data_IF_829982602010
#
_entry.id   IF_829982602010
#
_cell.length_a   1.000
_cell.length_b   1.000
_cell.length_c   1.000
_cell.angle_alpha   90.00
_cell.angle_beta   90.00
_cell.angle_gamma   90.00
#
_symmetry.space_group_name_H-M   'P 1'
#
loop_
_entity.id
_entity.type
_entity.pdbx_description
1 polymer ?
#
# COMPACT_ATOMS: atom_id res chain seq x y z
N UNK A 1 -12.47 -1.60 -14.94
CA UNK A 1 -12.95 -2.33 -15.02
C UNK A 1 -12.71 -3.63 -13.73
N UNK A 2 -12.26 -3.38 -12.54
CA UNK A 2 -11.76 -3.94 -11.64
C UNK A 2 -12.80 -3.86 -10.26
N UNK A 3 -14.27 -3.72 -10.61
CA UNK A 3 -15.47 -3.45 -9.73
C UNK A 3 -16.12 -5.37 -10.09
N UNK A 4 -15.75 -6.40 -10.48
CA UNK A 4 -16.32 -7.18 -10.71
C UNK A 4 -15.54 -8.39 -10.01
N UNK A 5 -14.70 -7.71 -9.07
CA UNK A 5 -14.47 -8.90 -8.00
C UNK A 5 -15.81 -9.27 -7.17
N UNK A 6 -16.33 -10.65 -6.94
CA UNK A 6 -17.10 -10.76 -6.14
C UNK A 6 -17.03 -11.19 -4.58
N UNK A 7 -17.42 -10.35 -3.77
CA UNK A 7 -17.13 -10.28 -2.20
C UNK A 7 -18.49 -11.56 -1.59
N UNK A 8 -17.80 -12.97 -1.29
CA UNK A 8 -18.59 -13.41 -0.89
C UNK A 8 -19.25 -13.80 0.42
N UNK A 9 -20.32 -14.18 0.78
CA UNK A 9 -20.54 -14.91 1.96
C UNK A 9 -20.07 -15.88 2.12
N UNK A 10 -19.44 -16.34 3.02
CA UNK A 10 -18.45 -17.59 3.89
C UNK A 10 -20.00 -18.28 4.74
N UNK A 11 -19.76 -19.56 4.48
CA UNK A 11 -20.83 -20.56 5.42
C UNK A 11 -20.19 -20.32 6.58
N UNK A 12 -21.18 -20.07 7.59
CA UNK A 12 -21.01 -20.32 8.73
C UNK A 12 -20.43 -18.30 8.92
N UNK A 13 -20.63 -17.52 8.12
CA UNK A 13 -20.70 -16.37 8.06
C UNK A 13 -21.71 -15.89 9.60
N UNK A 14 -20.78 -15.24 10.76
CA UNK A 14 -22.14 -14.72 11.82
C UNK A 14 -22.25 -13.17 11.65
N UNK A 15 -22.91 -12.68 12.82
CA UNK A 15 -23.74 -11.44 12.49
C UNK A 15 -23.10 -10.13 12.00
N UNK A 16 -21.32 -10.15 12.79
CA UNK A 16 -20.89 -9.09 13.04
C UNK A 16 -19.71 -9.41 11.20
N UNK A 17 -19.58 -10.33 11.09
CA UNK A 17 -19.17 -10.69 9.55
C UNK A 17 -20.32 -9.96 8.59
N UNK A 18 -21.23 -10.25 8.85
CA UNK A 18 -22.51 -10.31 7.67
C UNK A 18 -22.54 -8.49 7.57
N UNK A 19 -22.65 -8.06 8.74
CA UNK A 19 -22.70 -6.36 8.84
C UNK A 19 -21.48 -5.20 7.94
N UNK A 20 -20.66 -6.63 8.44
CA UNK A 20 -19.05 -5.90 7.56
C UNK A 20 -19.07 -6.11 6.22
N UNK A 21 -19.16 -7.60 5.80
CA UNK A 21 -19.54 -7.62 4.01
C UNK A 21 -20.94 -6.48 3.71
N UNK A 22 -21.76 -6.04 4.16
CA UNK A 22 -22.89 -4.88 4.10
C UNK A 22 -22.12 -3.82 3.69
N UNK A 23 -21.16 -3.36 4.76
CA UNK A 23 -20.63 -2.32 5.07
C UNK A 23 -19.54 -1.81 3.68
N UNK A 24 -19.01 -3.01 3.37
CA UNK A 24 -17.76 -3.03 2.27
C UNK A 24 -18.23 -2.88 0.92
N UNK A 25 -19.25 -3.72 0.33
CA UNK A 25 -20.08 -3.48 -0.18
C UNK A 25 -21.04 -2.67 -0.86
N UNK A 26 -20.87 -1.88 0.29
CA UNK A 26 -22.14 -0.50 0.12
C UNK A 26 -20.85 0.55 -0.05
N UNK A 27 -19.90 0.52 0.41
CA UNK A 27 -18.74 1.82 0.03
C UNK A 27 -18.06 1.15 -1.03
N UNK A 28 -17.73 0.52 -1.59
CA UNK A 28 -16.75 0.10 -2.88
C UNK A 28 -17.50 -0.70 -3.89
N UNK A 29 -18.76 -1.28 -4.09
CA UNK A 29 -19.46 -1.30 -4.79
C UNK A 29 -19.53 -2.71 -5.45
N UNK A 30 -18.75 -3.85 -4.28
CA UNK A 30 -18.72 -5.20 -4.93
C UNK A 30 -19.51 -5.86 -4.69
N UNK A 31 -20.23 -6.92 -5.83
CA UNK A 31 -21.39 -7.67 -5.79
C UNK A 31 -20.97 -8.62 -4.78
N UNK A 32 -22.30 -8.96 -4.04
CA UNK A 32 -22.20 -9.59 -2.97
C UNK A 32 -22.69 -10.85 -3.20
N UNK A 33 -22.33 -12.40 -3.50
CA UNK A 33 -22.81 -13.16 -3.40
C UNK A 33 -22.56 -14.28 -2.48
N UNK A 34 -23.52 -15.72 -2.44
CA UNK A 34 -23.59 -16.74 -1.65
C UNK A 34 -22.39 -17.64 -1.69
N UNK A 35 -22.05 -18.30 -1.17
CA UNK A 35 -20.88 -19.13 -0.84
C UNK A 35 -21.38 -20.59 -2.07
N UNK A 36 -22.58 -20.83 -2.51
CA UNK A 36 -22.99 -21.97 -3.70
C UNK A 36 -22.44 -20.62 -4.84
N UNK A 37 -22.58 -19.78 -4.92
CA UNK A 37 -22.32 -18.62 -6.37
C UNK A 37 -20.78 -18.82 -6.42
N UNK A 38 -19.57 -18.99 -5.56
CA UNK A 38 -18.76 -19.01 -5.39
C UNK A 38 -18.18 -18.93 -6.99
N UNK A 39 -17.38 -18.64 -7.36
CA UNK A 39 -16.69 -18.26 -8.74
C UNK A 39 -16.03 -19.75 -8.68
N UNK A 40 -15.22 -20.46 -10.02
CA UNK A 40 -14.50 -22.10 -10.06
C UNK A 40 -13.21 -21.40 -10.22
N UNK A 41 -12.95 -20.20 -10.47
CA UNK A 41 -11.50 -19.88 -10.90
C UNK A 41 -11.77 -18.04 -10.87
N UNK A 42 -10.71 -17.38 -10.61
CA UNK A 42 -10.59 -15.57 -11.03
C UNK A 42 -10.76 -15.21 -9.10
N UNK A 43 -10.24 -14.41 -9.22
CA UNK A 43 -10.26 -13.35 -7.67
C UNK A 43 -11.80 -13.65 -7.22
N UNK A 44 -11.55 -13.55 -6.03
CA UNK A 44 -12.67 -12.85 -4.84
C UNK A 44 -12.24 -12.93 -3.56
N UNK A 45 -13.16 -11.72 -3.32
CA UNK A 45 -13.25 -11.40 -1.55
C UNK A 45 -13.26 -12.26 -0.71
N UNK A 46 -13.65 -12.43 0.24
CA UNK A 46 -14.24 -12.67 1.55
C UNK A 46 -14.48 -12.25 2.48
N UNK A 47 -14.83 -12.46 3.65
CA UNK A 47 -15.10 -12.00 5.01
C UNK A 47 -15.09 -13.09 5.94
N UNK A 48 -13.92 -13.55 6.94
CA UNK A 48 -14.07 -14.31 7.72
C UNK A 48 -13.51 -13.59 9.10
N UNK A 49 -14.11 -14.47 10.29
CA UNK A 49 -13.69 -13.39 11.63
C UNK A 49 -13.31 -11.99 11.70
N UNK A 50 -14.38 -11.64 10.89
CA UNK A 50 -14.33 -9.94 11.48
C UNK A 50 -13.12 -9.84 10.04
N UNK A 51 -12.31 -10.43 8.99
CA UNK A 51 -11.14 -10.08 8.43
C UNK A 51 -11.72 -10.26 7.07
N UNK A 52 -11.36 -9.32 6.32
CA UNK A 52 -11.55 -9.02 4.94
C UNK A 52 -10.09 -9.72 3.78
N UNK A 53 -10.36 -10.54 2.54
CA UNK A 53 -9.41 -11.26 2.54
C UNK A 53 -9.50 -11.62 1.17
N UNK A 54 -8.51 -11.21 0.47
CA UNK A 54 -8.48 -11.51 -0.76
C UNK A 54 -8.03 -12.92 -1.89
N UNK A 55 -8.86 -13.65 -1.73
CA UNK A 55 -8.71 -15.26 -2.84
C UNK A 55 -8.21 -15.17 -4.15
N UNK A 56 -7.72 -16.55 -4.44
CA UNK A 56 -7.81 -17.02 -5.74
C UNK A 56 -8.75 -18.06 -5.91
N UNK A 57 -9.62 -18.57 -6.74
CA UNK A 57 -10.60 -19.65 -6.58
C UNK A 57 -9.80 -20.89 -7.14
N UNK A 58 -9.10 -20.63 -7.75
CA UNK A 58 -7.92 -21.81 -8.44
C UNK A 58 -7.47 -22.37 -7.86
N UNK A 59 -6.96 -21.63 -6.63
CA UNK A 59 -5.87 -21.89 -5.60
C UNK A 59 -6.70 -23.01 -3.91
N UNK A 60 -6.38 -24.18 -3.98
CA UNK A 60 -7.74 -24.80 -3.42
C UNK A 60 -6.24 -24.81 -1.99
N UNK A 61 -6.96 -24.35 -0.90
CA UNK A 61 -5.82 -25.05 0.74
C UNK A 61 -4.60 -23.38 0.82
N UNK A 62 -5.06 -22.52 -0.16
CA UNK A 62 -4.18 -21.08 0.40
C UNK A 62 -4.92 -20.18 0.79
N UNK A 63 -4.56 -19.90 2.18
CA UNK A 63 -4.86 -18.35 3.06
C UNK A 63 -5.41 -17.05 1.94
N UNK A 64 -6.13 -16.57 2.15
CA UNK A 64 -6.23 -15.24 1.66
C UNK A 64 -5.61 -15.00 2.02
N UNK A 65 -5.16 -13.69 1.24
CA UNK A 65 -4.35 -12.39 1.17
C UNK A 65 -5.21 -11.36 1.92
N UNK A 66 -4.40 -10.99 3.18
CA UNK A 66 -5.03 -9.92 3.90
C UNK A 66 -4.39 -8.68 4.29
N UNK A 67 -4.66 -7.27 4.76
CA UNK A 67 -3.59 -6.49 5.55
C UNK A 67 -3.91 -6.62 6.42
N UNK A 68 -2.93 -6.90 7.13
CA UNK A 68 -2.32 -7.16 9.09
C UNK A 68 -1.47 -6.19 9.64
N UNK A 69 -1.77 -5.02 9.71
CA UNK A 69 -0.71 -4.05 10.55
C UNK A 69 -0.14 -4.82 11.59
N UNK A 70 -1.29 -5.71 12.38
CA UNK A 70 -0.63 -5.69 13.72
C UNK A 70 -0.32 -7.75 13.93
N UNK A 71 0.05 -7.84 12.67
CA UNK A 71 1.01 -9.13 13.03
C UNK A 71 1.43 -9.35 13.31
N UNK A 72 1.85 -10.68 13.95
CA UNK A 72 3.89 -11.09 14.93
C UNK A 72 4.58 -10.68 14.02
N UNK A 73 4.74 -10.71 12.73
CA UNK A 73 5.78 -10.22 12.00
C UNK A 73 5.95 -8.81 11.54
N UNK A 74 4.84 -7.67 11.80
CA UNK A 74 4.57 -6.34 11.10
C UNK A 74 5.07 -5.34 13.04
N UNK A 75 4.90 -6.17 13.90
CA UNK A 75 5.26 -5.57 15.36
C UNK A 75 6.95 -6.07 15.94
N UNK A 76 6.76 -7.37 15.22
CA UNK A 76 8.03 -7.70 15.56
C UNK A 76 8.80 -6.45 15.51
N UNK A 77 8.88 -6.04 13.48
CA UNK A 77 9.99 -5.87 12.45
C UNK A 77 9.51 -3.86 13.36
N UNK A 78 8.57 -3.69 13.93
CA UNK A 78 8.18 -2.34 14.52
C UNK A 78 9.32 -2.20 16.29
N UNK A 79 9.43 -3.62 16.66
CA UNK A 79 9.98 -3.13 17.78
C UNK A 79 11.80 -3.70 17.85
N UNK A 80 12.08 -4.36 16.64
CA UNK A 80 13.25 -5.31 16.44
C UNK A 80 14.04 -4.76 15.10
N UNK A 81 13.28 -4.20 14.04
CA UNK A 81 13.74 -3.76 12.75
C UNK A 81 14.43 -2.53 13.52
N UNK A 82 15.16 -2.06 12.10
CA UNK A 82 15.69 -1.05 12.18
C UNK A 82 15.50 0.74 12.56
N UNK A 83 13.94 0.42 12.72
CA UNK A 83 13.34 1.50 13.29
C UNK A 83 13.91 3.26 12.34
N UNK A 84 14.69 3.64 12.54
CA UNK A 84 14.97 4.86 11.98
C UNK A 84 16.61 4.57 11.26
N UNK A 85 16.97 3.23 11.51
CA UNK A 85 17.88 3.27 10.77
C UNK A 85 17.25 1.98 9.41
N UNK A 86 16.26 1.83 9.05
CA UNK A 86 15.80 1.45 8.15
C UNK A 86 15.79 1.93 6.64
N UNK A 87 16.46 1.61 5.30
CA UNK A 87 16.96 2.14 4.61
C UNK A 87 15.67 3.16 4.02
N UNK A 88 14.86 2.64 4.16
CA UNK A 88 13.01 3.56 3.79
C UNK A 88 13.00 4.82 4.62
N UNK A 89 13.25 4.71 5.35
CA UNK A 89 13.29 5.96 6.84
C UNK A 89 14.58 6.56 6.78
N UNK A 90 15.87 6.19 5.87
CA UNK A 90 17.43 7.36 5.90
C UNK A 90 16.73 7.75 4.71
N UNK A 91 16.47 6.86 3.87
CA UNK A 91 15.66 7.71 2.36
C UNK A 91 14.72 9.04 2.23
N UNK A 92 13.47 8.46 3.51
CA UNK A 92 12.35 9.98 3.33
C UNK A 92 13.29 10.78 4.31
N UNK A 93 14.23 10.82 5.23
CA UNK A 93 15.35 12.05 5.52
C UNK A 93 14.95 12.11 6.95
N UNK A 94 14.04 11.93 7.55
CA UNK A 94 13.37 11.55 8.82
C UNK A 94 14.22 11.97 9.86
N UNK A 95 14.48 13.26 10.61
CA UNK A 95 15.06 13.69 11.46
C UNK A 95 14.54 14.05 12.43
N UNK A 96 15.65 13.40 14.12
CA UNK A 96 14.90 14.17 15.00
C UNK A 96 13.92 13.36 15.55
N UNK A 97 12.97 14.52 16.33
CA UNK A 97 11.82 13.76 16.60
C UNK A 97 10.57 14.36 16.05
N UNK A 98 10.78 14.98 14.33
CA UNK A 98 9.74 15.57 13.48
C UNK A 98 8.92 14.81 13.23
N UNK A 99 7.65 15.15 13.46
CA UNK A 99 6.43 14.39 12.73
C UNK A 99 6.39 14.86 11.43
N UNK A 100 6.86 14.13 10.26
CA UNK A 100 6.75 14.32 8.90
C UNK A 100 4.95 13.94 8.58
N UNK A 101 4.65 13.93 7.55
CA UNK A 101 3.75 13.88 6.92
C UNK A 101 4.37 12.94 5.67
N UNK A 102 3.49 11.78 5.30
CA UNK A 102 4.44 11.09 3.96
C UNK A 102 3.06 10.71 3.26
N UNK A 103 3.07 11.03 2.10
CA UNK A 103 2.61 10.19 1.12
C UNK A 103 3.09 8.89 0.50
N UNK A 104 2.25 7.80 0.75
CA UNK A 104 2.67 6.58 -0.14
C UNK A 104 1.75 6.48 -1.12
N UNK A 105 1.87 6.82 -2.85
CA UNK A 105 1.54 6.72 -3.90
C UNK A 105 1.19 5.88 -4.19
N UNK A 106 1.90 4.46 -3.63
CA UNK A 106 1.84 3.34 -4.13
C UNK A 106 1.72 1.69 -3.20
N UNK A 107 1.03 1.81 -2.39
CA UNK A 107 0.80 1.54 -0.80
C UNK A 107 1.26 0.02 -1.13
N UNK A 108 0.19 -0.98 -2.03
CA UNK A 108 0.34 -2.12 -2.16
C UNK A 108 -0.58 -2.28 -1.17
N UNK A 109 -0.09 -3.92 0.46
CA UNK A 109 -0.08 -4.09 1.53
C UNK A 109 -0.04 -3.00 2.77
N UNK A 110 0.77 -2.19 2.31
CA UNK A 110 0.89 -0.83 3.64
C UNK A 110 2.23 -1.16 3.62
N UNK A 111 2.80 -2.44 3.90
CA UNK A 111 4.22 -2.67 4.90
C UNK A 111 5.09 -1.22 4.83
N UNK A 112 5.82 -0.90 3.66
CA UNK A 112 5.84 0.62 3.59
C UNK A 112 5.97 1.58 4.36
N UNK A 113 4.13 1.45 4.26
CA UNK A 113 3.73 2.88 5.06
C UNK A 113 3.49 2.75 6.81
N UNK A 114 3.15 1.54 6.90
CA UNK A 114 3.50 0.85 8.42
C UNK A 114 4.78 0.75 8.98
N UNK A 115 5.73 0.86 8.44
CA UNK A 115 7.29 0.90 8.98
C UNK A 115 7.78 2.67 9.34
N UNK A 116 6.84 3.69 8.30
CA UNK A 116 6.65 4.90 8.35
C UNK A 116 6.20 5.26 9.50
N UNK A 117 4.93 4.80 9.50
CA UNK A 117 3.85 5.10 10.99
C UNK A 117 4.64 4.54 12.18
N UNK A 118 5.32 3.70 12.25
CA UNK A 118 5.98 3.02 13.44
C UNK A 118 7.28 3.91 13.87
N UNK A 119 7.91 4.91 13.25
CA UNK A 119 8.62 6.23 13.19
C UNK A 119 8.50 7.32 13.65
N UNK A 120 7.12 7.06 13.25
CA UNK A 120 6.19 8.67 14.01
C UNK A 120 5.78 9.77 12.93
N UNK A 121 6.16 9.05 11.77
CA UNK A 121 5.36 9.38 10.47
C UNK A 121 3.88 9.65 10.63
N UNK A 122 3.08 10.41 10.02
CA UNK A 122 1.57 10.43 9.66
C UNK A 122 1.60 10.42 8.34
N UNK A 123 1.00 8.77 7.89
CA UNK A 123 1.05 8.44 6.36
C UNK A 123 0.10 8.58 5.53
N UNK A 124 -0.66 8.67 4.39
CA UNK A 124 -2.07 9.22 3.82
C UNK A 124 -1.40 8.24 2.47
N UNK A 125 -1.73 6.65 2.66
CA UNK A 125 -1.66 6.20 1.45
C UNK A 125 -3.07 6.76 0.05
N UNK A 126 -2.53 6.74 -1.18
CA UNK A 126 -3.02 6.29 -2.19
C UNK A 126 -3.05 5.04 -3.32
N UNK A 127 -4.54 5.12 -3.06
CA UNK A 127 -4.73 3.51 -3.83
C UNK A 127 -6.09 3.83 -4.99
N UNK A 128 -5.66 3.38 -6.16
CA UNK A 128 -6.38 2.70 -7.28
C UNK A 128 -7.56 2.14 -6.95
N UNK A 129 -6.85 0.35 -6.83
CA UNK A 129 -7.71 -0.33 -6.79
C UNK A 129 -8.38 -0.56 -5.77
N UNK A 130 -9.84 -0.54 -5.86
CA UNK A 130 -11.06 -0.70 -4.94
C UNK A 130 -10.96 -1.82 -4.46
N UNK A 131 -10.27 -2.72 -4.67
CA UNK A 131 -10.31 -4.36 -4.03
C UNK A 131 -9.08 -3.94 -3.05
N UNK A 132 -7.81 -3.24 -3.34
CA UNK A 132 -6.31 -3.19 -2.36
C UNK A 132 -6.72 -1.73 -1.65
N UNK A 133 -7.95 -0.96 -1.95
CA UNK A 133 -8.17 -0.04 -0.73
C UNK A 133 -8.87 -0.84 0.04
N UNK A 134 -9.83 -1.79 -0.33
CA UNK A 134 -10.84 -2.22 0.98
C UNK A 134 -10.05 -2.82 1.78
N UNK A 135 -8.71 -3.64 1.35
CA UNK A 135 -8.19 -4.22 2.08
C UNK A 135 -7.21 -3.32 3.07
N UNK A 136 -6.76 -2.48 2.59
CA UNK A 136 -5.75 -1.79 3.54
C UNK A 136 -6.57 -0.36 4.75
N UNK A 137 -8.22 -0.51 4.29
CA UNK A 137 -9.05 -0.07 4.69
C UNK A 137 -9.41 -0.94 6.11
N UNK A 138 -10.02 -1.97 5.53
CA UNK A 138 -9.76 -3.22 6.76
C UNK A 138 -8.51 -3.42 7.53
N UNK A 139 -7.52 -3.34 7.16
CA UNK A 139 -6.45 -3.51 7.95
C UNK A 139 -6.10 -2.19 8.55
N UNK A 140 -6.34 -1.16 8.67
CA UNK A 140 -6.68 0.35 9.72
C UNK A 140 -7.50 -0.11 10.25
N UNK A 141 -8.63 -0.07 10.46
CA UNK A 141 -9.85 -0.37 10.94
C UNK A 141 -9.35 -1.75 11.95
N UNK A 142 -8.73 -2.84 11.57
CA UNK A 142 -8.24 -3.72 12.87
C UNK A 142 -7.28 -3.06 13.51
N UNK A 143 -6.25 -2.44 12.70
CA UNK A 143 -5.01 -1.92 13.81
C UNK A 143 -5.99 -1.01 14.90
N UNK A 144 -6.91 -0.19 14.77
CA UNK A 144 -6.94 0.70 15.60
C UNK A 144 -8.17 0.02 16.90
N UNK A 145 -8.10 -1.31 16.76
CA UNK A 145 -8.92 -1.96 18.23
C UNK A 145 -7.92 -2.02 18.83
N UNK A 146 -6.59 -2.43 18.11
CA UNK A 146 -5.42 -3.01 19.33
C UNK A 146 -4.34 -1.82 19.45
N UNK A 147 -4.25 -0.94 18.56
CA UNK A 147 -3.32 0.14 18.34
C UNK A 147 -3.88 1.79 17.51
N UNK A 148 -4.91 2.04 18.98
CA UNK A 148 -5.73 3.52 17.97
C UNK A 148 -4.72 4.27 17.68
N UNK A 149 -3.55 4.57 18.47
CA UNK A 149 -2.67 5.63 18.40
C UNK A 149 -2.06 5.51 17.07
N UNK A 150 -1.59 4.44 16.64
CA UNK A 150 -0.97 4.05 15.26
C UNK A 150 -2.04 4.22 13.88
N UNK A 151 -3.14 3.62 14.27
CA UNK A 151 -4.04 3.60 13.36
C UNK A 151 -4.74 5.18 13.02
N UNK A 152 -4.52 5.95 13.95
CA UNK A 152 -4.98 7.70 13.65
C UNK A 152 -3.95 8.16 12.78
N UNK A 153 -2.44 7.88 12.56
CA UNK A 153 -1.62 7.96 11.64
C UNK A 153 -1.52 7.72 10.56
N UNK A 154 -2.35 6.85 10.38
CA UNK A 154 -2.91 6.37 9.11
C UNK A 154 -3.98 6.54 8.05
N UNK A 155 -4.11 7.16 7.05
CA UNK A 155 -4.57 7.87 6.59
C UNK A 155 -5.38 6.92 4.76
N UNK A 156 -6.67 6.94 3.85
CA UNK A 156 -7.00 6.41 3.07
C UNK A 156 -7.08 7.30 2.17
N UNK A 157 -6.58 7.35 0.49
CA UNK A 157 -7.55 8.07 -0.53
C UNK A 157 -7.23 7.37 -1.49
N UNK A 158 -8.92 6.99 -2.19
CA UNK A 158 -8.73 6.27 -3.47
C UNK A 158 -9.31 6.77 -4.57
N UNK A 159 -8.30 6.17 -5.24
CA UNK A 159 -8.32 7.06 -6.66
C UNK A 159 -6.65 7.11 -7.27
N UNK A 160 -6.77 7.44 -8.40
CA UNK A 160 -5.44 7.79 -9.22
C UNK A 160 -4.32 8.34 -8.71
N UNK A 161 -3.12 7.84 -8.73
CA UNK A 161 -1.99 8.60 -7.34
C UNK A 161 -1.65 10.03 -7.78
N UNK A 162 -1.22 10.30 -9.22
CA UNK A 162 -0.79 11.38 -10.05
C UNK A 162 -2.32 12.33 -9.60
N UNK A 163 -3.55 11.77 -9.97
CA UNK A 163 -4.06 13.20 -10.24
C UNK A 163 -4.93 13.16 -8.79
N UNK A 164 -4.95 12.39 -7.93
CA UNK A 164 -4.55 12.78 -6.16
C UNK A 164 -3.97 13.74 -6.04
N UNK A 165 -2.65 13.61 -6.28
CA UNK A 165 -1.49 13.73 -5.48
C UNK A 165 -1.30 15.76 -6.45
N UNK A 166 -1.62 15.35 -7.89
CA UNK A 166 -2.19 16.89 -8.68
C UNK A 166 -3.12 17.97 -7.75
N UNK A 167 -4.12 17.08 -7.14
CA UNK A 167 -5.02 18.29 -6.67
C UNK A 167 -5.48 18.04 -5.11
N UNK A 168 -4.03 17.83 -4.51
CA UNK A 168 -3.99 17.09 -3.14
C UNK A 168 -4.70 18.68 -2.10
N UNK A 169 -5.50 18.16 -1.34
CA UNK A 169 -6.08 19.17 -0.57
C UNK A 169 -5.60 18.47 1.07
N UNK A 170 -5.11 19.76 1.69
CA UNK A 170 -5.22 18.69 3.05
C UNK A 170 -3.23 19.33 3.60
N UNK A 171 -2.72 19.05 4.54
CA UNK A 171 -2.21 19.64 5.30
C UNK A 171 -0.22 19.25 4.73
N UNK A 172 0.54 20.20 5.01
CA UNK A 172 1.52 20.05 4.12
C UNK A 172 2.62 18.94 4.14
N UNK A 173 2.68 18.46 2.90
CA UNK A 173 3.47 17.13 2.64
C UNK A 173 4.94 17.20 2.66
N UNK A 174 5.82 16.63 3.84
CA UNK A 174 6.82 16.39 3.83
C UNK A 174 7.56 15.89 2.63
N UNK A 175 6.92 14.43 2.35
CA UNK A 175 7.82 13.22 1.63
C UNK A 175 6.80 12.70 1.00
N UNK A 176 7.14 12.22 -0.33
CA UNK A 176 6.32 11.25 -1.21
C UNK A 176 6.88 10.34 -1.33
N UNK A 177 6.43 8.72 -1.20
CA UNK A 177 7.05 7.50 -1.02
C UNK A 177 6.61 6.60 -2.20
N UNK A 178 7.19 5.95 -3.76
CA UNK A 178 6.84 5.06 -4.65
C UNK A 178 7.75 4.54 -4.48
N UNK A 179 6.57 3.00 -4.82
CA UNK A 179 7.25 1.65 -5.49
C UNK A 179 6.76 1.25 -6.21
N UNK A 180 6.55 1.69 -7.68
CA UNK A 180 5.46 1.47 -8.64
C UNK A 180 6.06 -0.21 -9.10
N UNK A 181 5.11 -0.87 -9.38
CA UNK A 181 5.48 -2.22 -9.62
C UNK A 181 6.43 -2.55 -10.99
N UNK A 182 7.44 -2.60 -10.53
CA UNK A 182 8.66 -2.92 -12.08
C UNK A 182 8.26 -4.20 -12.70
N UNK A 183 8.43 -4.32 -14.09
CA UNK A 183 7.96 -5.94 -14.75
C UNK A 183 9.54 -6.60 -14.70
N UNK A 184 9.01 -7.25 -13.90
CA UNK A 184 10.26 -8.51 -13.35
C UNK A 184 10.22 -9.19 -14.67
N UNK A 185 11.60 -9.63 -15.24
CA UNK A 185 12.31 -10.39 -15.85
C UNK A 185 11.83 -11.78 -15.67
N UNK A 186 11.16 -12.56 -16.01
CA UNK A 186 10.55 -14.03 -16.32
C UNK A 186 11.06 -15.10 -15.69
N UNK A 187 12.45 -14.79 -14.41
CA UNK A 187 13.18 -15.70 -13.83
C UNK A 187 13.34 -15.24 -12.00
N UNK A 188 12.31 -15.82 -11.59
CA UNK A 188 12.55 -16.58 -10.18
C UNK A 188 11.58 -16.88 -10.16
N UNK A 189 11.66 -18.68 -9.70
CA UNK A 189 10.74 -19.86 -9.51
C UNK A 189 10.20 -19.77 -8.11
N UNK A 190 9.96 -18.56 -7.23
CA UNK A 190 8.91 -18.31 -5.99
C UNK A 190 8.75 -17.14 -6.04
N UNK A 191 7.88 -16.68 -6.81
CA UNK A 191 7.28 -14.85 -6.56
C UNK A 191 6.28 -15.27 -5.44
N UNK A 192 6.43 -14.83 -4.69
CA UNK A 192 5.34 -14.96 -3.32
C UNK A 192 4.13 -14.65 -3.54
N UNK A 193 2.76 -15.52 -3.06
CA UNK A 193 1.25 -15.77 -3.18
C UNK A 193 0.95 -14.48 -3.40
N UNK A 194 0.78 -13.52 -2.22
CA UNK A 194 0.33 -12.05 -2.63
C UNK A 194 0.98 -11.21 -3.80
N UNK A 195 2.42 -10.97 -4.02
CA UNK A 195 3.07 -10.84 -5.71
C UNK A 195 1.91 -11.30 -6.49
N UNK A 196 1.66 -12.80 -6.65
CA UNK A 196 0.72 -13.06 -7.55
C UNK A 196 -0.61 -12.63 -7.59
N UNK A 197 -1.01 -12.49 -7.01
CA UNK A 197 -2.31 -12.40 -6.69
C UNK A 197 -2.59 -10.83 -6.87
N UNK A 198 -1.70 -10.08 -6.59
CA UNK A 198 -1.93 -8.10 -7.20
C UNK A 198 -1.28 -8.10 -8.52
N UNK A 199 -0.28 -8.86 -8.86
CA UNK A 199 0.29 -8.57 -10.39
C UNK A 199 -1.11 -9.71 -11.25
N UNK A 200 -2.07 -10.21 -10.77
CA UNK A 200 -3.53 -11.14 -11.64
C UNK A 200 -4.28 -9.85 -11.52
N UNK A 201 -4.73 -9.32 -10.34
CA UNK A 201 -5.13 -8.07 -10.10
C UNK A 201 -5.06 -6.78 -10.83
N UNK A 202 -4.38 -6.40 -10.35
CA UNK A 202 -3.55 -4.95 -11.04
C UNK A 202 -2.54 -4.90 -12.31
N UNK A 203 -2.07 -6.06 -12.82
CA UNK A 203 -1.50 -5.63 -13.93
C UNK A 203 0.48 -5.53 -13.49
N UNK A 204 1.33 -4.72 -14.93
CA UNK A 204 2.14 -3.84 -14.36
C UNK A 204 1.58 -2.20 -14.07
N UNK A 205 2.53 -1.53 -13.55
CA UNK A 205 2.04 -0.26 -13.34
C UNK A 205 2.38 0.71 -14.52
N UNK A 206 2.05 0.31 -16.08
CA UNK A 206 2.91 1.24 -17.54
C UNK A 206 2.85 3.11 -17.32
N UNK A 207 2.02 3.07 -16.37
CA UNK A 207 1.98 4.56 -16.23
C UNK A 207 2.73 5.73 -15.08
N UNK A 208 3.48 4.43 -14.31
CA UNK A 208 4.04 4.83 -13.27
C UNK A 208 5.74 6.35 -13.44
N UNK A 209 6.00 6.39 -14.52
CA UNK A 209 6.39 7.38 -14.87
C UNK A 209 5.96 8.89 -14.48
N UNK A 210 4.04 8.92 -14.99
CA UNK A 210 3.52 10.07 -14.53
C UNK A 210 3.26 10.30 -13.28
N UNK A 211 3.44 8.99 -12.15
CA UNK A 211 4.05 9.92 -10.61
C UNK A 211 4.72 10.75 -10.27
N UNK A 212 5.84 10.73 -11.22
CA UNK A 212 6.99 11.42 -10.64
C UNK A 212 6.78 13.10 -10.35
N UNK A 213 6.38 13.65 -11.06
CA UNK A 213 5.78 15.37 -11.69
C UNK A 213 5.19 15.70 -10.60
N UNK A 214 3.93 15.16 -10.59
CA UNK A 214 3.13 15.87 -9.05
C UNK A 214 3.56 15.50 -8.01
N UNK A 215 4.64 14.32 -7.66
CA UNK A 215 5.03 14.15 -6.60
C UNK A 215 6.11 15.21 -6.13
N UNK A 216 6.78 15.23 -6.93
CA UNK A 216 8.07 16.72 -7.22
C UNK A 216 7.30 17.85 -7.24
N UNK A 217 5.90 18.09 -7.47
CA UNK A 217 5.25 19.58 -7.56
C UNK A 217 4.52 19.21 -5.59
N UNK A 218 4.40 18.17 -5.24
CA UNK A 218 3.43 18.19 -4.08
C UNK A 218 4.13 18.27 -2.68
N UNK A 219 5.56 17.00 -2.48
CA UNK A 219 6.44 17.49 -1.48
C UNK A 219 7.08 18.32 -1.64
N UNK A 220 7.44 18.86 0.20
CA UNK A 220 8.27 20.13 0.43
C UNK A 220 9.45 20.03 0.43
N UNK A 221 9.94 18.50 0.59
CA UNK A 221 11.64 18.04 1.40
C UNK A 221 11.97 16.99 -0.21
N UNK A 222 11.13 15.75 0.31
CA UNK A 222 11.62 15.05 -0.82
C UNK A 222 10.59 14.05 -2.07
N UNK A 223 11.33 13.93 -3.21
CA UNK A 223 10.38 12.42 -3.34
C UNK A 223 11.54 10.95 -2.77
N UNK A 224 10.79 10.21 -3.13
CA UNK A 224 11.87 8.69 -2.56
C UNK A 224 11.20 7.86 -3.49
N UNK A 225 11.86 7.77 -5.00
CA UNK A 225 11.54 6.32 -5.59
C UNK A 225 12.10 4.75 -5.28
N UNK A 226 11.39 3.90 -4.97
CA UNK A 226 11.92 1.95 -5.06
C UNK A 226 12.07 2.06 -6.09
N UNK A 227 13.57 1.22 -6.32
CA UNK A 227 14.05 0.70 -7.75
C UNK A 227 14.78 -0.66 -7.88
N UNK A 228 14.50 -1.58 -8.62
CA UNK A 228 15.74 -2.45 -8.50
C UNK A 228 17.22 -2.08 -8.45
N UNK A 229 18.08 -2.74 -8.07
CA UNK A 229 19.75 -2.12 -8.54
C UNK A 229 19.72 -1.68 -10.09
N UNK A 230 18.90 -2.63 -10.60
CA UNK A 230 19.43 -2.24 -12.11
C UNK A 230 18.46 -2.00 -13.79
N UNK A 231 17.47 -1.06 -12.44
CA UNK A 231 16.25 -0.75 -12.97
C UNK A 231 16.89 1.12 -13.43
N UNK A 232 16.52 1.54 -14.54
CA UNK A 232 16.25 2.65 -15.05
C UNK A 232 15.62 3.90 -14.49
N UNK A 233 15.86 5.05 -14.12
CA UNK A 233 15.46 6.30 -13.04
C UNK A 233 13.70 6.19 -13.43
N UNK A 234 13.17 6.67 -12.51
CA UNK A 234 11.47 7.03 -13.03
C UNK A 234 11.77 8.40 -13.78
N UNK A 235 10.85 8.19 -15.10
CA UNK A 235 10.51 8.92 -15.86
C UNK A 235 12.03 9.71 -16.67
N UNK A 236 13.10 9.16 -16.44
CA UNK A 236 14.00 9.57 -16.90
C UNK A 236 15.09 10.84 -16.71
N UNK A 237 13.93 11.10 -14.95
CA UNK A 237 14.88 12.33 -14.60
C UNK A 237 16.19 11.59 -13.49
N UNK A 238 17.00 12.03 -13.61
CA UNK A 238 18.41 12.23 -12.52
C UNK A 238 17.74 12.38 -10.64
N UNK A 239 17.97 11.33 -10.00
CA UNK A 239 17.73 11.33 -8.72
C UNK A 239 19.08 12.66 -8.31
N UNK A 240 19.00 13.61 -7.16
CA UNK A 240 19.77 13.93 -6.58
C UNK A 240 20.37 13.08 -5.47
N UNK A 241 20.13 11.73 -5.11
CA UNK A 241 21.10 10.67 -4.34
C UNK A 241 20.49 9.51 -4.25
N UNK A 242 20.85 8.57 -4.36
CA UNK A 242 20.71 6.84 -4.33
C UNK A 242 21.04 6.58 -2.83
N UNK A 243 20.35 5.55 -2.31
CA UNK A 243 20.70 5.10 -1.01
C UNK A 243 20.68 3.60 -1.31
N UNK A 244 21.20 2.81 -1.19
CA UNK A 244 21.63 1.27 -2.11
C UNK A 244 21.35 0.21 -0.95
N UNK A 245 20.70 -0.80 -0.95
CA UNK A 245 20.60 -1.74 0.05
C UNK A 245 20.84 -3.08 -1.27
N UNK A 246 20.67 -4.33 -0.92
CA UNK A 246 21.42 -5.82 -1.33
C UNK A 246 20.76 -6.28 -2.67
N UNK A 247 19.58 -5.28 -2.52
CA UNK A 247 18.40 -5.73 -3.73
C UNK A 247 18.16 -4.83 -4.74
N UNK A 248 17.88 -3.55 -4.10
CA UNK A 248 17.10 -2.50 -4.16
C UNK A 248 17.46 -1.51 -3.95
N UNK A 249 17.40 -0.33 -4.57
CA UNK A 249 18.05 1.42 -4.13
C UNK A 249 16.79 2.09 -3.99
N UNK A 250 16.68 3.43 -3.42
CA UNK A 250 16.20 4.89 -3.24
C UNK A 250 16.53 5.63 -3.86
N UNK A 251 16.10 5.86 -5.06
CA UNK A 251 16.18 7.10 -5.58
C UNK A 251 15.84 8.35 -4.92
N UNK A 252 16.68 8.90 -4.30
CA UNK A 252 15.84 10.58 -4.00
C UNK A 252 16.34 11.59 -4.59
N UNK A 253 15.08 12.08 -4.53
CA UNK A 253 14.60 13.57 -5.19
C UNK A 253 14.64 14.33 -4.12
N UNK A 254 15.32 15.54 -3.94
CA UNK A 254 15.27 17.03 -3.53
C UNK A 254 14.46 17.89 -3.45
N UNK A 255 13.37 18.55 -3.07
CA UNK A 255 12.40 19.10 -3.72
C UNK A 255 13.08 20.28 -2.82
N UNK A 256 13.54 21.45 -3.98
CA UNK A 256 13.74 22.70 -3.57
C UNK A 256 12.99 24.28 -2.77
N UNK A 257 11.64 23.85 -2.44
CA UNK A 257 10.50 24.30 -1.87
C UNK A 257 10.83 24.81 -0.55
N UNK A 258 12.20 24.66 0.13
CA UNK A 258 12.55 24.92 1.07
C UNK A 258 14.40 25.18 1.60
N UNK A 259 14.68 25.79 0.52
CA UNK A 259 16.25 26.07 0.65
C UNK A 259 16.12 27.70 0.35
N UNK A 260 14.84 28.04 0.54
CA UNK A 260 14.89 30.04 1.19
C UNK A 260 13.96 30.25 2.25
N UNK A 261 14.51 30.22 3.47
CA UNK A 261 14.28 31.21 4.41
C UNK A 261 15.69 30.79 5.75
#
# INVERSE_FOLDING_TARGET
MLNHVPLIICDGANRDDAALISAISEKWGFPVVSSSEKPSEGLYLQVQNGVLGLADAGEKKVNPVEVDFASPASLYRKQHGGGRKEPIVKAIGLKGNEAWHVVDATPGLGRDAFVLVSVGCKVTMIERSPVVAALLEDGIRRLALSFPELAAKMSLQHGNSAEVMQYFTGENVNAIYLDPMFPHKKKSALVKKEMRLFQQLLGHDPDADALLPPALELATHRVVVKRPNSADVLAGIKASMAIESKKHRFDVYLCQKNLGE
#
